data_IF_510224016673
#
_entry.id   IF_510224016673
#
_cell.length_a   1.000
_cell.length_b   1.000
_cell.length_c   1.000
_cell.angle_alpha   90.00
_cell.angle_beta   90.00
_cell.angle_gamma   90.00
#
_symmetry.space_group_name_H-M   'P 1'
#
loop_
_entity.id
_entity.type
_entity.pdbx_description
1 polymer ?
#
# COMPACT_ATOMS: atom_id res chain seq x y z
N UNK A 1 10.53 -5.08 3.98
CA UNK A 1 9.32 -4.84 4.83
C UNK A 1 8.67 -3.93 4.02
N UNK A 2 7.38 -3.61 4.32
CA UNK A 2 6.41 -1.78 4.64
C UNK A 2 5.88 -2.28 5.71
N UNK A 3 5.54 -1.06 6.32
CA UNK A 3 4.36 -0.83 7.19
C UNK A 3 3.40 -0.06 6.56
N UNK A 4 2.54 0.02 6.86
CA UNK A 4 0.90 0.42 6.12
C UNK A 4 0.70 1.51 7.42
N UNK A 5 0.27 2.48 7.37
CA UNK A 5 -0.40 3.36 8.38
C UNK A 5 -2.25 2.74 8.23
N UNK A 6 -2.76 2.34 9.22
CA UNK A 6 -3.72 1.98 9.17
C UNK A 6 -4.32 2.06 10.58
N UNK A 7 -6.28 2.67 10.49
CA UNK A 7 -7.22 1.98 11.81
C UNK A 7 -7.93 1.34 11.74
N UNK A 8 -8.08 0.43 13.05
CA UNK A 8 -8.39 -1.00 13.34
C UNK A 8 -9.98 -0.28 13.76
N UNK A 9 -11.02 -1.22 14.26
CA UNK A 9 -12.22 -1.25 15.16
C UNK A 9 -12.60 -2.87 15.51
N UNK A 10 -12.62 -2.99 16.38
CA UNK A 10 -13.21 -4.06 17.12
C UNK A 10 -14.64 -3.92 17.36
N UNK A 11 -15.31 -5.30 16.41
CA UNK A 11 -16.87 -5.24 16.61
C UNK A 11 -17.15 -6.58 16.94
N UNK A 12 -17.94 -6.26 18.27
CA UNK A 12 -18.27 -8.08 19.31
C UNK A 12 -16.72 -8.36 19.47
N UNK A 13 -16.45 -9.56 20.98
CA UNK A 13 -14.90 -9.13 21.32
C UNK A 13 -14.15 -10.15 20.32
N UNK A 14 -14.64 -10.86 19.22
CA UNK A 14 -13.81 -12.11 17.99
C UNK A 14 -13.88 -11.24 16.82
N UNK A 15 -14.21 -10.51 16.57
CA UNK A 15 -14.20 -9.57 15.69
C UNK A 15 -13.37 -8.44 15.18
N UNK A 16 -11.85 -8.54 14.30
CA UNK A 16 -10.92 -7.13 14.28
C UNK A 16 -10.98 -6.84 12.68
N UNK A 17 -11.64 -5.80 12.45
CA UNK A 17 -11.52 -4.92 10.99
C UNK A 17 -10.55 -3.77 10.76
N UNK A 18 -9.41 -3.86 9.75
CA UNK A 18 -8.40 -2.66 9.74
C UNK A 18 -8.83 -2.15 8.18
N UNK A 19 -8.77 -0.96 7.97
CA UNK A 19 -8.94 0.14 7.06
C UNK A 19 -7.33 0.47 7.04
N UNK A 20 -6.98 0.64 5.63
CA UNK A 20 -5.73 1.00 5.12
C UNK A 20 -6.10 2.56 5.02
N UNK A 21 -4.97 3.20 5.20
CA UNK A 21 -4.88 4.70 5.24
C UNK A 21 -4.16 4.76 3.69
N UNK A 22 -5.10 5.95 2.63
CA UNK A 22 -4.87 5.72 1.45
C UNK A 22 -4.73 7.48 1.10
N UNK A 23 -3.72 8.04 0.59
CA UNK A 23 -3.51 9.38 -0.03
C UNK A 23 -3.28 9.15 -1.18
N UNK A 24 -3.18 10.36 -1.83
CA UNK A 24 -3.14 10.77 -3.38
C UNK A 24 -2.07 10.36 -3.77
N UNK A 25 -1.63 9.87 -4.97
CA UNK A 25 -0.81 8.90 -5.63
C UNK A 25 0.13 10.34 -6.11
N UNK A 26 1.77 9.82 -5.74
CA UNK A 26 2.70 10.27 -6.79
C UNK A 26 3.37 10.17 -7.76
N UNK A 27 3.93 10.82 -8.38
CA UNK A 27 4.09 10.41 -10.02
C UNK A 27 4.70 8.77 -10.37
N UNK A 28 5.25 8.27 -9.81
CA UNK A 28 5.63 6.66 -9.60
C UNK A 28 3.88 5.85 -9.20
N UNK A 29 3.20 6.01 -8.33
CA UNK A 29 1.77 5.52 -8.17
C UNK A 29 0.65 6.10 -9.16
N UNK A 30 0.94 7.46 -9.86
CA UNK A 30 0.04 7.54 -10.67
C UNK A 30 0.07 6.79 -12.25
N UNK A 31 1.26 6.07 -12.39
CA UNK A 31 1.81 5.49 -13.54
C UNK A 31 0.98 4.08 -12.91
N UNK A 32 1.41 3.18 -11.92
CA UNK A 32 1.24 2.07 -11.43
C UNK A 32 -0.61 1.73 -11.27
N UNK A 33 -1.12 2.93 -10.63
CA UNK A 33 -2.79 3.07 -10.36
C UNK A 33 -3.48 4.30 -10.98
N UNK A 34 -3.36 3.88 -11.83
CA UNK A 34 -3.57 4.94 -12.99
C UNK A 34 -4.90 5.50 -13.04
N UNK A 35 -5.62 4.38 -12.56
CA UNK A 35 -7.78 4.70 -12.53
C UNK A 35 -7.85 5.45 -11.38
N UNK A 36 -7.34 5.15 -10.03
CA UNK A 36 -8.08 5.85 -8.61
C UNK A 36 -7.16 6.79 -8.23
N UNK A 37 -5.70 6.86 -8.75
CA UNK A 37 -4.82 7.87 -8.78
C UNK A 37 -4.15 7.76 -6.42
N UNK A 38 -4.62 7.03 -6.16
CA UNK A 38 -4.24 7.32 -4.88
C UNK A 38 -2.71 5.75 -4.42
N UNK A 39 -2.76 6.26 -3.41
CA UNK A 39 -1.55 5.08 -2.57
C UNK A 39 -1.97 4.41 -0.91
N UNK A 40 -1.61 3.29 -0.68
CA UNK A 40 -1.72 3.21 0.71
C UNK A 40 -0.44 4.19 1.01
N UNK A 41 -0.79 4.62 2.43
CA UNK A 41 0.50 5.36 3.28
C UNK A 41 1.07 4.75 3.80
N UNK A 42 2.39 4.79 3.23
CA UNK A 42 3.80 3.56 3.25
C UNK A 42 4.40 4.42 4.23
N UNK A 43 4.18 4.62 5.70
CA UNK A 43 5.12 4.67 6.29
C UNK A 43 6.77 4.57 6.91
N UNK A 44 7.76 5.90 6.50
CA UNK A 44 8.94 5.95 6.56
C UNK A 44 9.69 5.25 8.12
N UNK A 45 10.38 4.71 8.69
CA UNK A 45 10.81 3.68 9.41
C UNK A 45 11.13 4.54 11.11
N UNK A 46 11.21 5.97 10.90
CA UNK A 46 11.28 6.62 11.60
C UNK A 46 9.78 7.55 12.29
N UNK A 47 8.16 7.22 11.30
CA UNK A 47 7.41 7.35 11.94
C UNK A 47 6.54 6.10 12.29
N UNK A 48 7.02 5.18 12.28
CA UNK A 48 5.99 3.94 12.79
C UNK A 48 6.01 3.94 14.31
N UNK A 49 6.73 4.48 14.91
CA UNK A 49 6.39 4.44 16.43
C UNK A 49 6.01 6.08 16.90
N UNK A 50 5.92 7.05 16.33
CA UNK A 50 4.79 8.13 16.41
C UNK A 50 3.67 7.67 15.62
N UNK A 51 3.20 6.87 15.06
CA UNK A 51 1.76 6.28 14.41
C UNK A 51 0.90 5.50 15.84
N UNK A 52 1.73 5.19 16.08
CA UNK A 52 1.30 4.12 17.07
C UNK A 52 0.57 5.23 19.00
N UNK A 53 0.97 6.12 18.77
CA UNK A 53 1.17 6.99 20.17
C UNK A 53 -0.39 6.97 20.12
N UNK A 54 -0.81 6.89 21.41
CA UNK A 54 -2.18 6.96 22.39
C UNK A 54 -2.58 8.57 22.63
N UNK A 55 -1.64 9.62 22.21
CA UNK A 55 -1.79 11.20 22.76
C UNK A 55 -1.46 11.74 21.18
N UNK A 56 -1.46 10.87 20.21
CA UNK A 56 -1.76 11.50 19.10
C UNK A 56 -2.68 12.72 18.74
N UNK A 57 -2.73 14.10 18.50
CA UNK A 57 -3.86 15.11 18.43
C UNK A 57 -4.12 14.67 16.59
N UNK A 58 -5.39 15.17 16.02
CA UNK A 58 -5.64 15.11 15.07
C UNK A 58 -4.82 16.23 14.44
N UNK A 59 -4.13 17.03 14.44
CA UNK A 59 -3.36 17.97 13.98
C UNK A 59 -1.59 17.26 13.67
N UNK A 60 -1.50 15.81 14.76
CA UNK A 60 -0.57 15.27 14.87
C UNK A 60 -0.48 13.94 13.33
N UNK A 61 -2.03 13.68 13.08
CA UNK A 61 -2.02 12.53 12.90
C UNK A 61 -2.01 13.28 11.37
N UNK A 62 -2.59 13.92 11.06
CA UNK A 62 -2.42 15.31 9.38
C UNK A 62 -1.29 15.37 9.33
N UNK A 63 -0.39 15.74 10.08
CA UNK A 63 0.86 15.60 9.69
C UNK A 63 1.96 14.25 9.60
N UNK A 64 1.56 13.49 10.20
CA UNK A 64 2.17 12.03 9.78
C UNK A 64 1.47 11.65 8.83
N UNK A 65 0.23 11.56 8.10
CA UNK A 65 -0.50 11.67 6.52
C UNK A 65 0.34 12.35 5.75
N UNK A 66 0.91 13.70 5.84
CA UNK A 66 1.51 14.69 4.89
C UNK A 66 3.48 13.94 4.67
N UNK A 67 3.91 13.55 5.93
CA UNK A 67 4.99 13.41 6.20
C UNK A 67 6.02 12.53 6.37
N UNK A 68 4.77 11.36 6.73
CA UNK A 68 5.23 10.03 7.15
C UNK A 68 5.42 9.19 6.07
N UNK A 69 5.33 9.69 4.86
CA UNK A 69 5.77 8.75 4.17
C UNK A 69 6.89 8.01 3.52
N UNK A 70 7.35 7.12 3.40
CA UNK A 70 8.72 6.40 2.97
C UNK A 70 9.44 6.82 2.31
N UNK A 71 10.93 7.26 2.66
CA UNK A 71 11.80 7.75 1.36
C UNK A 71 12.21 7.43 0.56
N UNK A 72 12.64 5.95 0.42
CA UNK A 72 12.94 5.08 -0.39
C UNK A 72 11.61 4.67 -1.58
N UNK A 73 12.54 4.74 -2.66
CA UNK A 73 12.64 4.71 -3.80
C UNK A 73 11.12 2.82 -3.89
N UNK A 74 10.18 2.96 -4.66
CA UNK A 74 9.62 1.84 -5.11
C UNK A 74 9.78 1.28 -6.40
N UNK A 75 10.27 0.00 -6.58
CA UNK A 75 10.31 -0.79 -7.92
C UNK A 75 9.28 -1.24 -7.87
N UNK A 76 8.45 -1.47 -9.17
CA UNK A 76 7.43 -2.06 -9.87
C UNK A 76 7.47 -2.96 -11.20
N UNK A 77 6.53 -4.20 -11.36
CA UNK A 77 7.20 -5.07 -13.00
C UNK A 77 5.58 -5.33 -12.90
N UNK A 78 5.76 -5.76 -14.42
CA UNK A 78 4.50 -6.73 -14.47
C UNK A 78 4.00 -7.88 -14.30
N UNK A 79 3.11 -8.00 -13.73
CA UNK A 79 2.51 -9.83 -12.87
C UNK A 79 1.71 -10.47 -14.03
N UNK A 80 1.45 -11.76 -14.12
CA UNK A 80 0.33 -12.06 -14.13
C UNK A 80 -0.86 -11.84 -13.69
N UNK A 81 -1.83 -12.01 -14.75
CA UNK A 81 -3.51 -11.09 -13.96
C UNK A 81 -3.85 -12.62 -13.23
N UNK A 82 -3.91 -12.07 -11.93
CA UNK A 82 -4.16 -13.12 -10.91
C UNK A 82 -6.06 -13.28 -10.88
N UNK A 83 -6.65 -12.10 -11.43
CA UNK A 83 -7.97 -12.28 -11.13
C UNK A 83 -8.81 -13.17 -12.02
N UNK A 84 -7.82 -13.98 -12.90
CA UNK A 84 -8.64 -15.07 -12.81
C UNK A 84 -8.79 -16.22 -12.33
N UNK A 85 -10.44 -16.55 -11.91
CA UNK A 85 -10.42 -17.69 -11.25
C UNK A 85 -9.97 -18.72 -11.36
N UNK A 86 -8.98 -19.36 -12.52
CA UNK A 86 -8.28 -20.43 -12.45
C UNK A 86 -6.96 -20.62 -12.30
N UNK A 87 -6.79 -19.34 -11.93
CA UNK A 87 -5.22 -19.21 -11.26
C UNK A 87 -5.25 -19.69 -9.72
N UNK A 88 -4.05 -20.16 -9.42
CA UNK A 88 -3.42 -20.29 -7.72
C UNK A 88 -3.00 -19.66 -7.77
N UNK A 89 -3.46 -18.28 -7.20
CA UNK A 89 -2.63 -17.25 -6.49
C UNK A 89 -2.16 -17.48 -5.49
N UNK A 90 -2.15 -18.38 -4.46
CA UNK A 90 -0.94 -18.50 -3.53
C UNK A 90 0.05 -19.31 -3.78
N UNK A 91 0.86 -18.99 -4.71
CA UNK A 91 2.48 -20.15 -5.19
C UNK A 91 3.78 -18.54 -5.35
N UNK A 92 4.64 -18.96 -4.85
CA UNK A 92 5.75 -18.15 -5.17
C UNK A 92 5.86 -17.51 -6.58
N UNK A 93 5.71 -18.33 -7.09
CA UNK A 93 5.83 -17.52 -9.07
C UNK A 93 4.88 -16.74 -9.34
N UNK A 94 3.53 -16.07 -8.37
CA UNK A 94 2.77 -15.00 -8.99
C UNK A 94 3.43 -13.78 -8.67
N UNK A 95 4.17 -13.40 -8.03
CA UNK A 95 5.16 -12.36 -8.03
C UNK A 95 6.00 -12.67 -8.99
N UNK A 96 6.26 -13.32 -9.60
CA UNK A 96 7.29 -13.12 -10.98
C UNK A 96 7.33 -12.39 -12.08
N UNK A 97 8.33 -11.53 -12.46
CA UNK A 97 7.84 -10.85 -13.84
C UNK A 97 7.34 -11.74 -14.97
N UNK A 98 6.37 -11.13 -15.68
CA UNK A 98 5.97 -11.44 -16.90
C UNK A 98 6.30 -10.46 -17.91
N UNK A 99 6.44 -10.96 -18.99
CA UNK A 99 6.60 -9.95 -20.53
C UNK A 99 5.09 -9.44 -20.79
N UNK A 100 5.31 -7.91 -20.77
CA UNK A 100 4.00 -7.44 -21.62
C UNK A 100 4.26 -6.26 -22.62
N UNK A 101 3.81 -6.83 -23.64
CA UNK A 101 4.08 -6.11 -25.01
C UNK A 101 4.19 -4.51 -24.59
N UNK A 102 3.01 -4.58 -24.24
CA UNK A 102 1.95 -3.36 -23.95
C UNK A 102 1.99 -2.02 -22.57
N UNK A 103 3.25 -2.84 -21.81
CA UNK A 103 3.56 -1.93 -20.50
C UNK A 103 5.08 -2.04 -20.65
N UNK A 104 5.66 -0.79 -19.96
CA UNK A 104 7.31 -0.51 -19.50
C UNK A 104 6.59 -0.51 -18.60
N UNK A 105 7.33 -1.46 -17.98
CA UNK A 105 7.44 -1.90 -16.19
C UNK A 105 6.67 -1.93 -15.78
N UNK A 106 5.30 -1.20 -14.94
CA UNK A 106 4.65 -1.19 -13.70
C UNK A 106 3.29 -2.21 -13.73
N UNK A 107 2.93 -3.26 -12.57
CA UNK A 107 2.14 -3.72 -11.69
C UNK A 107 2.01 -3.90 -10.63
N UNK A 108 1.93 -3.17 -9.70
CA UNK A 108 1.50 -3.65 -8.16
C UNK A 108 0.21 -4.21 -7.62
N UNK A 109 0.59 -5.56 -7.15
CA UNK A 109 -0.30 -6.01 -6.46
C UNK A 109 -1.13 -5.96 -5.06
N UNK A 110 -2.59 -5.80 -5.24
CA UNK A 110 -3.46 -5.21 -4.06
C UNK A 110 -4.16 -6.29 -3.29
#
# INVERSE_FOLDING_TARGET
MFTFAGIYNEYESDYWSVSLVTTEANDFFEKVHNKKKRMPLVLDPSFEGEWLREDLTDKGILDLVKHGFIKEDFKAHTVANIYKREINSNTPEISNPVEDDRAGEFVLIS
#
